data_IF_100500307295
#
_entry.id   IF_100500307295
#
_cell.length_a   1.000
_cell.length_b   1.000
_cell.length_c   1.000
_cell.angle_alpha   90.00
_cell.angle_beta   90.00
_cell.angle_gamma   90.00
#
_symmetry.space_group_name_H-M   'P 1'
#
loop_
_entity.id
_entity.type
_entity.pdbx_description
1 polymer ?
#
# COMPACT_ATOMS: atom_id res chain seq x y z
N UNK A 1 16.84 -32.86 9.20
CA UNK A 1 17.00 -31.44 8.84
C UNK A 1 16.48 -30.43 9.51
N UNK A 2 17.27 -29.40 9.78
CA UNK A 2 16.90 -28.39 10.43
C UNK A 2 16.45 -27.22 9.93
N UNK A 3 15.35 -26.93 10.01
CA UNK A 3 14.53 -25.87 9.06
C UNK A 3 14.49 -24.42 9.95
N UNK A 4 15.57 -23.36 9.61
CA UNK A 4 15.45 -21.77 10.47
C UNK A 4 14.39 -20.79 9.64
N UNK A 5 13.85 -20.82 10.43
CA UNK A 5 12.66 -19.53 9.83
C UNK A 5 13.26 -17.55 10.41
N UNK A 6 13.13 -17.15 9.56
CA UNK A 6 13.19 -15.41 10.01
C UNK A 6 12.42 -14.66 9.71
N UNK A 7 12.17 -13.60 10.24
CA UNK A 7 11.48 -12.60 10.03
C UNK A 7 12.12 -11.92 8.99
N UNK A 8 11.56 -11.42 7.77
CA UNK A 8 12.33 -10.57 6.39
C UNK A 8 12.53 -9.25 7.35
N UNK A 9 13.32 -8.55 6.28
CA UNK A 9 13.69 -7.28 6.91
C UNK A 9 12.15 -6.42 6.89
N UNK A 10 11.32 -6.62 6.13
CA UNK A 10 10.08 -5.77 6.13
C UNK A 10 9.46 -6.12 7.34
N UNK A 11 9.25 -7.13 7.39
CA UNK A 11 8.43 -7.99 8.82
C UNK A 11 9.32 -7.27 9.83
N UNK A 12 10.52 -7.36 10.02
CA UNK A 12 11.36 -6.41 11.03
C UNK A 12 11.28 -4.76 11.06
N UNK A 13 10.83 -4.32 10.48
CA UNK A 13 10.57 -2.50 10.14
C UNK A 13 9.10 -2.38 10.07
N UNK A 14 8.29 -2.71 9.48
CA UNK A 14 6.63 -2.70 9.22
C UNK A 14 6.00 -3.66 10.46
N UNK A 15 4.45 -2.94 10.40
CA UNK A 15 3.85 -3.73 11.09
C UNK A 15 2.82 -4.40 9.85
N UNK A 16 2.23 -5.18 9.61
CA UNK A 16 1.44 -5.82 8.87
C UNK A 16 0.03 -5.10 9.40
N UNK A 17 -0.92 -5.03 8.83
CA UNK A 17 -2.60 -4.45 9.07
C UNK A 17 -3.62 -4.98 8.12
N UNK A 18 -4.23 -5.42 8.61
CA UNK A 18 -5.40 -5.95 7.25
C UNK A 18 -5.90 -4.48 7.04
N UNK A 19 -6.66 -4.35 5.86
CA UNK A 19 -7.79 -3.46 5.75
C UNK A 19 -9.30 -3.48 6.39
N UNK A 20 -9.39 -3.11 6.70
CA UNK A 20 -11.07 -3.63 7.88
C UNK A 20 -12.40 -2.91 6.40
N UNK A 21 -11.61 -2.37 5.38
CA UNK A 21 -13.05 -2.10 4.70
C UNK A 21 -12.63 -2.79 2.97
N UNK A 22 -11.78 -3.06 2.88
CA UNK A 22 -11.38 -3.68 1.56
C UNK A 22 -10.53 -5.19 1.65
N UNK A 23 -10.87 -6.51 1.47
CA UNK A 23 -10.13 -7.41 1.89
C UNK A 23 -9.04 -7.31 0.66
N UNK A 24 -9.02 -6.72 -0.67
CA UNK A 24 -7.88 -7.25 -1.71
C UNK A 24 -6.61 -6.30 -0.78
N UNK A 25 -6.68 -5.74 0.08
CA UNK A 25 -5.28 -4.99 0.21
C UNK A 25 -5.25 -5.23 1.84
N UNK A 26 -3.98 -4.67 2.23
CA UNK A 26 -3.10 -4.39 3.36
C UNK A 26 -2.13 -3.32 3.60
N UNK A 27 -1.66 -3.32 4.87
CA UNK A 27 -0.88 -2.53 5.25
C UNK A 27 0.45 -2.78 5.48
N UNK A 28 1.83 -1.81 5.26
CA UNK A 28 2.74 -1.86 5.74
C UNK A 28 3.06 -0.94 6.41
N UNK A 29 3.08 -0.40 7.62
CA UNK A 29 2.78 0.74 8.90
C UNK A 29 4.13 0.10 9.42
N UNK A 30 4.91 1.49 8.84
CA UNK A 30 6.43 2.17 9.48
C UNK A 30 5.92 3.09 10.44
N UNK A 31 6.79 2.72 11.94
CA UNK A 31 6.34 3.71 13.04
C UNK A 31 6.56 5.27 12.59
N UNK A 32 7.57 5.76 11.43
CA UNK A 32 7.93 7.50 11.22
C UNK A 32 6.43 7.78 10.88
N UNK A 33 4.91 6.47 10.98
CA UNK A 33 3.32 7.52 9.70
C UNK A 33 3.83 7.00 8.26
N UNK A 34 4.90 6.25 8.42
CA UNK A 34 4.70 5.55 6.44
C UNK A 34 3.88 4.11 6.32
N UNK A 35 3.05 4.48 5.67
CA UNK A 35 2.40 3.26 5.09
C UNK A 35 2.50 2.77 3.79
N UNK A 36 2.69 1.20 3.49
CA UNK A 36 2.66 0.98 1.95
C UNK A 36 1.44 0.29 2.16
N UNK A 37 0.49 0.60 1.18
CA UNK A 37 -0.89 -0.22 0.64
C UNK A 37 -0.58 -1.04 -0.48
N UNK A 38 -0.50 -2.77 -0.30
CA UNK A 38 -0.54 -3.78 -0.85
C UNK A 38 -1.43 -4.50 -0.98
N UNK A 39 -1.60 -5.34 -1.82
CA UNK A 39 -2.34 -6.35 -1.90
C UNK A 39 -2.63 -6.93 -1.22
N UNK A 40 -3.19 -7.91 -0.54
CA UNK A 40 -3.66 -9.13 0.98
C UNK A 40 -2.96 -10.68 -0.60
N UNK A 41 -3.80 -10.66 -1.48
CA UNK A 41 -3.33 -11.86 -2.17
C UNK A 41 -2.85 -11.19 -3.62
N UNK A 42 -1.68 -11.78 -4.00
CA UNK A 42 -1.44 -12.30 -5.70
C UNK A 42 -2.70 -12.79 -6.69
N UNK A 43 -2.04 -11.39 -8.00
CA UNK A 43 -3.45 -11.68 -9.02
C UNK A 43 -3.67 -12.83 -9.62
N UNK A 44 -4.31 -13.93 -9.27
CA UNK A 44 -4.11 -15.22 -10.70
C UNK A 44 -3.92 -15.19 -11.82
N UNK A 45 -3.38 -14.07 -12.50
CA UNK A 45 -3.02 -13.65 -13.84
C UNK A 45 -2.08 -12.65 -13.72
N UNK A 46 -1.31 -12.73 -14.49
CA UNK A 46 -0.42 -11.33 -14.76
C UNK A 46 -0.80 -10.13 -15.25
N UNK A 47 -0.37 -9.28 -14.44
CA UNK A 47 -1.05 -7.85 -14.60
C UNK A 47 -0.39 -6.87 -16.06
N UNK A 48 -1.28 -6.80 -17.02
CA UNK A 48 -0.54 -6.09 -18.32
C UNK A 48 -0.80 -4.43 -17.86
N UNK A 49 -1.54 -4.37 -17.59
CA UNK A 49 -1.89 -3.07 -17.09
C UNK A 49 -2.29 -2.36 -16.12
N UNK A 50 -1.76 -0.98 -15.34
CA UNK A 50 -1.97 -0.22 -14.23
C UNK A 50 -2.33 1.41 -14.48
N UNK A 51 -3.59 1.59 -14.24
CA UNK A 51 -3.95 3.43 -13.95
C UNK A 51 -4.08 3.82 -12.60
N UNK A 52 -3.38 4.76 -12.24
CA UNK A 52 -3.07 5.21 -11.25
C UNK A 52 -4.49 6.63 -11.07
N UNK A 53 -5.48 7.06 -12.53
CA UNK A 53 -5.62 8.20 -12.62
C UNK A 53 -5.13 9.22 -12.86
N UNK A 54 -6.08 10.09 -13.40
CA UNK A 54 -5.93 11.90 -13.37
C UNK A 54 -6.92 12.11 -12.10
N UNK A 55 -6.37 13.14 -11.86
CA UNK A 55 -6.88 14.14 -10.82
C UNK A 55 -8.24 14.76 -11.49
N UNK A 56 -7.88 15.45 -12.99
CA UNK A 56 -8.64 15.88 -13.69
C UNK A 56 -8.51 15.48 -15.49
N UNK A 57 -9.49 15.92 -15.97
CA UNK A 57 -9.49 16.06 -17.79
C UNK A 57 -7.63 16.91 -17.77
N UNK A 58 -7.10 16.17 -18.48
CA UNK A 58 -5.59 17.27 -18.41
C UNK A 58 -4.33 17.63 -16.93
N UNK A 59 -5.02 16.87 -15.88
CA UNK A 59 -4.32 16.31 -14.82
C UNK A 59 -3.18 15.76 -14.59
N UNK A 60 -2.41 16.32 -13.83
CA UNK A 60 -0.64 15.68 -13.62
C UNK A 60 -1.60 14.15 -13.04
N UNK A 61 -0.40 13.40 -14.19
CA UNK A 61 -0.73 12.00 -13.78
C UNK A 61 -0.07 11.75 -12.53
N UNK A 62 -0.45 11.25 -12.07
CA UNK A 62 -0.19 10.88 -10.43
C UNK A 62 0.90 9.57 -10.03
N UNK A 63 1.23 8.39 -10.92
CA UNK A 63 2.45 8.39 -11.32
C UNK A 63 3.84 9.24 -10.74
N UNK A 64 3.80 10.03 -11.32
CA UNK A 64 4.51 11.31 -11.10
C UNK A 64 4.65 12.29 -9.92
N UNK A 65 3.88 12.06 -8.48
CA UNK A 65 3.73 12.55 -7.67
C UNK A 65 4.04 12.35 -6.35
N UNK A 66 5.32 13.13 -6.62
CA UNK A 66 6.54 12.63 -5.97
C UNK A 66 6.22 14.18 -4.31
N UNK A 67 6.01 13.88 -3.43
CA UNK A 67 6.10 14.63 -2.21
C UNK A 67 6.81 14.29 -1.21
N UNK A 68 7.58 15.70 -0.61
CA UNK A 68 8.78 15.69 0.03
C UNK A 68 8.47 16.82 1.03
N UNK A 69 9.34 16.85 2.27
CA UNK A 69 9.33 17.92 3.12
C UNK A 69 8.20 18.28 4.55
N UNK A 70 8.27 18.76 5.54
CA UNK A 70 7.73 18.60 6.30
C UNK A 70 6.23 19.46 6.05
N UNK A 71 5.25 18.37 6.59
CA UNK A 71 4.10 18.78 6.31
C UNK A 71 3.20 18.18 4.52
N UNK A 72 4.26 17.45 3.95
CA UNK A 72 3.85 17.11 3.10
C UNK A 72 3.09 17.93 2.23
N UNK A 73 3.39 19.50 1.87
CA UNK A 73 2.29 20.42 1.27
C UNK A 73 2.47 20.14 -0.40
N UNK A 74 0.99 19.99 -0.95
CA UNK A 74 0.82 19.66 -2.61
C UNK A 74 0.63 18.12 -2.30
N UNK A 75 0.70 17.36 -1.41
CA UNK A 75 0.27 15.90 -1.17
C UNK A 75 -1.26 15.48 -1.42
N UNK A 76 -1.76 14.74 -2.37
CA UNK A 76 -3.10 14.38 -2.27
C UNK A 76 -3.51 13.70 -1.01
N UNK A 77 -4.44 14.32 -0.58
CA UNK A 77 -5.30 14.12 0.46
C UNK A 77 -6.16 12.87 -0.10
N UNK A 78 -6.11 11.83 0.92
CA UNK A 78 -6.14 10.34 0.58
C UNK A 78 -7.66 10.21 1.43
N UNK A 79 -8.67 10.03 1.03
CA UNK A 79 -10.00 9.69 2.21
C UNK A 79 -9.77 7.87 1.39
N UNK A 80 -10.59 7.29 3.09
CA UNK A 80 -11.25 6.10 2.97
C UNK A 80 -11.45 5.39 1.45
N UNK A 81 -12.38 6.20 0.63
CA UNK A 81 -12.83 5.40 -0.79
C UNK A 81 -11.65 5.78 -2.15
N UNK A 82 -10.62 6.64 -2.01
CA UNK A 82 -9.79 7.12 -2.93
C UNK A 82 -9.51 6.10 -3.66
N UNK A 83 -9.59 5.85 -4.82
CA UNK A 83 -9.06 5.43 -5.73
C UNK A 83 -7.75 5.31 -6.14
N UNK A 84 -6.91 4.80 -5.60
CA UNK A 84 -5.47 4.91 -5.89
C UNK A 84 -4.54 4.33 -6.98
N UNK A 85 -5.78 3.35 -7.78
CA UNK A 85 -5.04 2.46 -9.24
C UNK A 85 -6.27 1.82 -9.58
N UNK A 86 -6.22 1.24 -10.96
CA UNK A 86 -7.16 -0.08 -11.69
C UNK A 86 -6.09 -0.50 -12.09
N UNK A 87 -6.01 -2.01 -12.02
CA UNK A 87 -5.17 -2.62 -12.61
C UNK A 87 -5.59 -3.72 -13.30
N UNK A 88 -5.50 -4.21 -14.95
CA UNK A 88 -6.17 -4.84 -15.78
C UNK A 88 -4.97 -6.00 -15.69
N UNK A 89 -5.18 -7.29 -15.80
CA UNK A 89 -4.65 -8.35 -15.94
C UNK A 89 -5.24 -9.28 -17.31
N UNK A 90 -4.05 -9.93 -17.71
CA UNK A 90 -4.60 -10.73 -18.85
C UNK A 90 -5.37 -11.40 -19.18
N UNK A 91 -5.92 -12.32 -17.83
CA UNK A 91 -7.18 -13.06 -18.16
C UNK A 91 -8.46 -11.71 -18.54
N UNK A 92 -7.98 -10.98 -18.67
CA UNK A 92 -8.94 -9.50 -18.36
C UNK A 92 -9.80 -9.00 -17.55
N UNK A 93 -9.52 -9.62 -16.14
CA UNK A 93 -9.96 -9.24 -14.90
C UNK A 93 -9.10 -8.00 -14.73
N UNK A 94 -10.33 -7.12 -13.78
CA UNK A 94 -10.20 -6.03 -13.47
C UNK A 94 -10.48 -5.52 -12.06
N UNK A 95 -9.38 -5.17 -11.36
CA UNK A 95 -9.09 -4.65 -9.87
C UNK A 95 -8.89 -3.14 -9.46
N UNK A 96 -9.57 -3.14 -8.46
CA UNK A 96 -9.30 -1.68 -7.76
C UNK A 96 -8.71 -1.64 -6.76
N UNK A 97 -7.81 -1.12 -6.68
CA UNK A 97 -7.07 -0.62 -5.42
C UNK A 97 -7.64 0.89 -4.51
N UNK A 98 -8.06 0.88 -3.83
CA UNK A 98 -8.97 1.86 -2.58
C UNK A 98 -7.71 2.29 -1.64
N UNK A 99 -7.56 3.66 -1.31
CA UNK A 99 -6.82 3.58 0.04
C UNK A 99 -6.97 2.49 1.51
N UNK A 100 -8.56 2.72 1.65
CA UNK A 100 -8.81 2.32 3.20
C UNK A 100 -8.37 2.78 4.29
N UNK A 101 -7.69 3.74 4.29
CA UNK A 101 -7.77 4.94 5.15
C UNK A 101 -7.01 6.42 4.93
N UNK A 102 -7.62 7.18 5.80
CA UNK A 102 -7.10 8.58 5.54
C UNK A 102 -5.83 8.60 5.60
N UNK A 103 -5.32 9.65 5.01
CA UNK A 103 -3.77 10.24 4.84
C UNK A 103 -3.18 11.26 3.64
N UNK A 104 -2.43 11.16 3.54
CA UNK A 104 -1.59 12.31 2.00
C UNK A 104 -0.55 10.66 1.00
N UNK A 105 -0.89 10.89 0.20
CA UNK A 105 -0.57 10.45 -1.10
C UNK A 105 1.35 10.58 -1.24
N UNK A 106 2.01 10.12 -0.97
CA UNK A 106 3.55 11.02 -0.94
C UNK A 106 4.27 10.42 -2.33
N UNK A 107 3.88 9.33 -3.07
CA UNK A 107 4.52 8.46 -3.90
C UNK A 107 3.35 7.63 -4.76
N UNK A 108 3.20 7.92 -6.10
CA UNK A 108 2.23 7.06 -6.69
C UNK A 108 2.16 5.86 -7.25
N UNK A 109 3.74 5.34 -7.80
CA UNK A 109 3.93 3.65 -7.91
C UNK A 109 3.92 3.12 -7.25
N UNK A 110 4.24 3.08 -6.01
CA UNK A 110 3.85 2.43 -5.06
C UNK A 110 3.05 3.79 -3.67
N UNK A 111 1.57 3.37 -3.62
CA UNK A 111 0.89 3.70 -3.08
C UNK A 111 1.33 3.91 -1.26
N UNK A 112 2.31 5.19 -1.32
CA UNK A 112 2.91 5.53 -0.03
C UNK A 112 1.77 6.56 0.93
N UNK A 113 1.06 6.12 1.72
CA UNK A 113 -0.02 6.75 2.67
C UNK A 113 0.70 7.77 3.87
N UNK A 114 0.95 8.74 3.99
CA UNK A 114 1.64 8.91 5.51
C UNK A 114 1.02 10.20 5.96
N UNK A 115 1.41 9.87 7.28
CA UNK A 115 0.33 10.35 8.19
C UNK A 115 1.72 11.82 9.16
N UNK A 116 1.15 13.42 8.85
CA UNK A 116 2.15 14.03 9.37
C UNK A 116 2.55 13.71 10.69
N UNK A 117 3.48 14.30 10.93
CA UNK A 117 4.49 14.08 12.02
C UNK A 117 3.40 14.69 13.64
N UNK A 118 2.70 13.62 13.92
CA UNK A 118 1.57 13.78 15.08
C UNK A 118 -0.39 13.26 14.83
N UNK A 119 -0.44 12.75 13.41
CA UNK A 119 -1.63 12.14 13.27
C UNK A 119 -1.60 10.88 13.39
N UNK A 120 -1.22 10.43 13.93
CA UNK A 120 -1.12 8.43 13.52
C UNK A 120 -2.83 8.21 13.26
N UNK A 121 -3.30 8.40 12.83
CA UNK A 121 -5.04 7.96 12.50
C UNK A 121 -4.54 6.60 11.97
N UNK A 122 -5.06 5.17 12.80
CA UNK A 122 -5.12 4.37 11.66
C UNK A 122 -6.59 3.77 11.64
N UNK A 123 -7.72 4.59 11.59
CA UNK A 123 -8.75 4.72 11.49
C UNK A 123 -8.95 3.59 9.65
N UNK A 124 -9.35 2.32 9.62
CA UNK A 124 -9.21 1.68 8.67
C UNK A 124 -8.23 0.48 8.47
N UNK A 125 -7.33 0.27 9.46
CA UNK A 125 -6.56 -0.52 9.61
C UNK A 125 -7.08 -1.22 10.48
N UNK A 126 -7.17 -2.68 10.27
CA UNK A 126 -7.80 -3.79 11.48
C UNK A 126 -6.83 -4.54 11.87
N UNK A 127 -6.52 -5.84 12.29
CA UNK A 127 -6.10 -6.66 13.18
C UNK A 127 -4.29 -6.88 12.56
N UNK A 128 -3.34 -7.10 13.50
CA UNK A 128 -2.08 -7.26 12.71
C UNK A 128 -1.95 -8.49 12.08
N UNK A 129 -1.53 -8.85 10.66
CA UNK A 129 -1.24 -10.06 10.16
C UNK A 129 0.06 -10.89 10.73
N UNK A 130 0.30 -11.87 10.77
CA UNK A 130 1.24 -12.88 10.47
C UNK A 130 2.33 -12.20 9.82
N UNK A 131 3.47 -12.13 10.10
CA UNK A 131 4.99 -11.99 9.31
C UNK A 131 5.46 -12.81 8.72
N UNK A 132 5.87 -12.59 7.37
CA UNK A 132 5.77 -13.52 6.39
C UNK A 132 7.45 -13.75 6.71
N UNK A 133 7.33 -15.62 6.87
CA UNK A 133 8.52 -16.34 7.15
C UNK A 133 9.15 -16.57 6.14
N UNK A 134 10.78 -16.08 6.13
CA UNK A 134 11.86 -16.70 4.91
C UNK A 134 12.22 -18.33 5.93
N UNK A 135 11.91 -19.37 4.65
CA UNK A 135 12.42 -20.63 5.19
C UNK A 135 13.62 -20.92 4.31
N UNK A 136 14.99 -21.19 4.59
CA UNK A 136 15.99 -21.19 4.53
C UNK A 136 15.80 -22.68 4.35
N UNK A 137 16.05 -23.68 3.19
CA UNK A 137 16.14 -25.03 3.18
C UNK A 137 17.56 -25.54 3.18
N UNK A 138 18.23 -26.07 3.87
CA UNK A 138 19.46 -26.63 3.85
C UNK A 138 19.58 -27.39 2.70
N UNK A 139 20.25 -27.52 1.45
CA UNK A 139 20.23 -28.90 0.62
C UNK A 139 20.61 -30.12 1.16
#
# INVERSE_FOLDING_TARGET
MSTFSYASVVDRIYARKSSELYENIAYLHHPSGVTVVVLRTPPESEVTEVDFGNTKKHGADRSTNLVSGKGKKGALILQTDSKLCTFRCKDGSEHVVRAGVRGSLVEGYIAIITYGAGVRDTEGMGDSLAPKRLVLRDE
#
